data_IF_626469452612
#
_entry.id   IF_626469452612
#
_cell.length_a   1.000
_cell.length_b   1.000
_cell.length_c   1.000
_cell.angle_alpha   90.00
_cell.angle_beta   90.00
_cell.angle_gamma   90.00
#
_symmetry.space_group_name_H-M   'P 1'
#
loop_
_entity.id
_entity.type
_entity.pdbx_description
1 polymer ?
#
# COMPACT_ATOMS: atom_id res chain seq x y z
N UNK A 1 -0.78 25.50 3.55
CA UNK A 1 -2.77 25.25 3.83
C UNK A 1 -2.52 25.17 5.33
N UNK A 2 -2.44 24.35 5.79
CA UNK A 2 -2.03 24.79 7.27
C UNK A 2 -2.49 25.44 8.03
N UNK A 3 -2.41 26.66 7.57
CA UNK A 3 -2.64 28.17 7.97
C UNK A 3 -4.05 28.55 8.21
N UNK A 4 -4.82 27.92 7.03
CA UNK A 4 -6.44 28.22 7.15
C UNK A 4 -7.09 26.83 7.49
N UNK A 5 -6.64 25.74 7.64
CA UNK A 5 -7.02 24.48 7.90
C UNK A 5 -5.93 23.22 8.44
N UNK A 6 -6.08 23.36 9.96
CA UNK A 6 -5.37 22.48 10.55
C UNK A 6 -5.30 21.04 10.38
N UNK A 7 -6.81 20.75 9.63
CA UNK A 7 -7.02 19.12 9.75
C UNK A 7 -6.23 18.92 7.99
N UNK A 8 -5.87 19.73 7.28
CA UNK A 8 -5.54 19.31 6.02
C UNK A 8 -4.46 19.76 5.33
N UNK A 9 -3.67 19.74 6.99
CA UNK A 9 -1.95 20.02 6.87
C UNK A 9 -1.21 18.67 6.17
N UNK A 10 -1.88 17.74 6.24
CA UNK A 10 -1.47 16.26 5.39
C UNK A 10 -1.50 16.55 3.73
N UNK A 11 -1.67 17.40 3.30
CA UNK A 11 -1.26 18.22 1.90
C UNK A 11 -0.29 18.59 1.87
N UNK A 12 0.01 19.72 3.00
CA UNK A 12 1.93 20.67 2.34
C UNK A 12 2.80 19.19 3.11
N UNK A 13 2.37 18.46 3.47
CA UNK A 13 3.46 17.43 3.91
C UNK A 13 3.85 16.49 2.51
N UNK A 14 2.29 15.99 2.23
CA UNK A 14 2.67 14.76 0.75
C UNK A 14 2.77 15.58 -0.42
N UNK A 15 2.78 17.25 -0.34
CA UNK A 15 3.21 18.00 -1.65
C UNK A 15 4.68 18.16 -1.72
N UNK A 16 5.14 18.34 -0.53
CA UNK A 16 6.88 18.88 0.01
C UNK A 16 7.66 17.13 -0.80
N UNK A 17 6.65 16.40 0.04
CA UNK A 17 7.38 14.88 -0.74
C UNK A 17 7.27 14.97 -2.27
N UNK A 18 6.28 15.60 -2.94
CA UNK A 18 6.26 15.33 -3.80
C UNK A 18 6.97 15.96 -4.94
N UNK A 19 7.80 17.47 -4.64
CA UNK A 19 8.73 18.45 -5.04
C UNK A 19 9.85 17.40 -5.12
N UNK A 20 10.31 16.73 -3.62
CA UNK A 20 11.71 15.79 -3.70
C UNK A 20 11.53 14.62 -4.95
N UNK A 21 10.37 14.13 -4.98
CA UNK A 21 10.49 13.16 -5.78
C UNK A 21 10.29 13.42 -7.60
N UNK A 22 9.54 14.77 -7.77
CA UNK A 22 9.67 15.41 -9.13
C UNK A 22 11.12 15.71 -8.66
N UNK A 23 12.51 16.61 -8.59
CA UNK A 23 13.28 17.11 -8.06
C UNK A 23 14.07 15.65 -8.86
N UNK A 24 13.99 14.33 -8.12
CA UNK A 24 14.84 12.95 -8.36
C UNK A 24 14.19 12.86 -9.73
N UNK A 25 12.98 12.67 -10.39
CA UNK A 25 12.78 12.35 -12.00
C UNK A 25 13.27 13.13 -13.00
N UNK A 26 13.25 14.56 -12.27
CA UNK A 26 13.90 15.40 -13.56
C UNK A 26 15.60 15.86 -13.49
N UNK A 27 16.17 15.30 -12.64
CA UNK A 27 17.37 14.89 -12.37
C UNK A 27 18.40 14.90 -13.71
N UNK A 28 19.53 15.39 -14.28
CA UNK A 28 20.67 15.80 -15.10
C UNK A 28 20.96 13.54 -15.17
N UNK A 29 20.10 13.38 -16.71
CA UNK A 29 20.85 11.93 -16.97
C UNK A 29 19.57 10.90 -16.72
N UNK A 30 18.40 11.00 -16.29
CA UNK A 30 17.06 10.03 -16.50
C UNK A 30 16.56 10.19 -17.96
N UNK A 31 15.82 8.93 -18.14
CA UNK A 31 15.32 8.89 -18.98
C UNK A 31 14.46 9.60 -19.77
N UNK A 32 14.50 10.26 -20.59
CA UNK A 32 13.21 10.99 -21.04
C UNK A 32 11.96 10.88 -20.34
N UNK A 33 11.33 9.33 -20.87
CA UNK A 33 10.15 9.29 -19.91
C UNK A 33 9.98 9.13 -18.52
N UNK A 34 10.93 9.08 -17.83
CA UNK A 34 10.80 9.15 -16.50
C UNK A 34 10.92 10.84 -16.04
N UNK A 35 11.75 11.63 -16.73
CA UNK A 35 11.32 13.10 -16.72
C UNK A 35 10.00 13.83 -17.01
N UNK A 36 9.52 12.87 -18.28
CA UNK A 36 8.26 13.43 -18.93
C UNK A 36 7.30 12.97 -16.97
N UNK A 37 7.76 11.68 -16.33
CA UNK A 37 6.98 11.64 -15.03
C UNK A 37 6.74 12.53 -14.09
N UNK A 38 8.40 13.18 -14.19
CA UNK A 38 8.60 14.25 -12.98
C UNK A 38 7.81 15.95 -13.57
N UNK A 39 7.59 16.05 -14.85
CA UNK A 39 6.58 17.18 -15.45
C UNK A 39 5.43 16.95 -14.74
N UNK A 40 4.67 15.90 -14.64
CA UNK A 40 3.71 15.27 -14.13
C UNK A 40 3.32 15.47 -12.87
N UNK A 41 4.17 14.91 -12.26
CA UNK A 41 4.18 15.16 -10.99
C UNK A 41 4.53 16.75 -10.27
N UNK A 42 5.19 17.24 -11.12
CA UNK A 42 5.03 19.07 -10.77
C UNK A 42 3.89 19.72 -10.78
N UNK A 43 2.70 19.16 -11.79
CA UNK A 43 1.27 19.29 -11.71
C UNK A 43 0.57 19.33 -10.88
N UNK A 44 1.03 18.37 -10.16
CA UNK A 44 -0.41 17.26 -9.54
C UNK A 44 -0.49 18.07 -8.07
N UNK A 45 -1.94 18.42 -8.01
CA UNK A 45 -2.30 19.15 -6.74
C UNK A 45 -1.69 20.64 -6.63
N UNK A 46 -1.71 21.25 -7.70
CA UNK A 46 -1.06 22.36 -7.51
C UNK A 46 -2.06 23.75 -6.89
N UNK A 47 -3.31 23.72 -7.16
CA UNK A 47 -4.37 24.00 -6.41
C UNK A 47 -5.37 23.03 -6.18
N UNK A 48 -6.31 23.47 -4.82
CA UNK A 48 -7.31 22.60 -4.62
C UNK A 48 -8.63 23.32 -4.33
N UNK A 49 -9.24 22.89 -4.73
CA UNK A 49 -11.11 23.87 -4.74
C UNK A 49 -11.84 22.42 -3.50
N UNK A 50 -11.97 23.39 -2.78
CA UNK A 50 -12.85 22.99 -1.36
C UNK A 50 -14.45 23.31 -1.54
N UNK A 51 -15.31 22.44 -1.44
CA UNK A 51 -16.94 23.00 -1.29
C UNK A 51 -17.33 23.42 0.38
N UNK A 52 -17.90 24.35 0.78
CA UNK A 52 -18.76 24.20 1.64
C UNK A 52 -19.72 22.99 1.77
N UNK A 53 -19.59 21.98 2.71
CA UNK A 53 -21.05 20.94 2.42
C UNK A 53 -21.11 20.52 4.14
N UNK A 54 -22.40 20.69 4.07
CA UNK A 54 -22.64 19.81 5.63
C UNK A 54 -22.46 18.27 5.18
N UNK A 55 -22.19 17.62 6.64
CA UNK A 55 -21.92 16.03 7.03
C UNK A 55 -23.53 15.34 7.38
N UNK A 56 -23.78 14.93 6.66
CA UNK A 56 -25.19 14.30 6.85
C UNK A 56 -25.57 13.63 7.66
N UNK A 57 -24.66 13.49 8.94
CA UNK A 57 -24.90 12.70 10.10
C UNK A 57 -25.18 13.31 11.23
N UNK A 58 -24.33 14.62 10.83
CA UNK A 58 -24.12 15.50 12.26
C UNK A 58 -24.50 17.15 11.49
N UNK A 59 -25.00 17.23 10.86
CA UNK A 59 -25.31 18.67 10.24
C UNK A 59 -24.16 19.85 10.08
N UNK A 60 -23.40 19.03 10.68
CA UNK A 60 -21.82 20.16 10.88
C UNK A 60 -21.23 20.61 9.54
N UNK A 61 -21.21 22.05 9.47
CA UNK A 61 -20.97 22.62 8.00
C UNK A 61 -19.15 22.44 8.11
N UNK A 62 -18.40 21.60 7.16
CA UNK A 62 -17.33 21.43 6.95
C UNK A 62 -16.79 21.72 5.34
N UNK A 63 -15.56 22.05 5.18
CA UNK A 63 -15.06 21.82 4.02
C UNK A 63 -14.52 20.97 3.28
N UNK A 64 -14.90 20.12 2.12
CA UNK A 64 -14.60 19.23 1.53
C UNK A 64 -14.03 19.26 0.29
N UNK A 65 -13.31 18.74 0.28
CA UNK A 65 -12.19 18.71 -1.74
C UNK A 65 -13.64 18.32 -2.52
N UNK A 66 -13.55 19.34 -3.01
CA UNK A 66 -14.28 19.21 -4.51
C UNK A 66 -13.81 19.45 -6.00
N UNK A 67 -12.40 19.65 -6.00
CA UNK A 67 -11.67 19.70 -7.19
C UNK A 67 -10.16 19.49 -6.83
N UNK A 68 -9.37 18.91 -7.76
CA UNK A 68 -8.12 18.48 -7.26
C UNK A 68 -7.32 18.20 -8.90
N UNK A 69 -6.92 18.18 -9.25
CA UNK A 69 -5.57 17.13 -10.55
C UNK A 69 -4.42 16.66 -9.62
N UNK A 70 -4.55 15.42 -10.26
CA UNK A 70 -4.20 14.33 -9.79
C UNK A 70 -3.04 13.52 -10.93
N UNK A 71 -1.82 13.83 -11.04
CA UNK A 71 -0.88 13.07 -11.70
C UNK A 71 -0.97 11.62 -12.11
N UNK A 72 -1.45 10.76 -10.93
CA UNK A 72 -1.66 9.36 -11.05
C UNK A 72 -0.31 8.29 -11.49
N UNK A 73 0.61 9.43 -11.59
CA UNK A 73 2.50 8.98 -10.99
C UNK A 73 2.58 7.64 -10.41
N UNK A 74 3.00 6.75 -10.40
CA UNK A 74 3.00 5.60 -9.40
C UNK A 74 3.72 6.52 -8.12
N UNK A 75 4.58 7.17 -8.28
CA UNK A 75 5.65 7.56 -7.38
C UNK A 75 5.57 8.53 -6.91
N UNK A 76 4.45 9.15 -7.09
CA UNK A 76 4.09 10.52 -6.85
C UNK A 76 3.38 10.55 -5.08
N UNK A 77 3.60 11.13 -4.26
CA UNK A 77 3.08 10.66 -2.73
C UNK A 77 1.56 11.45 -2.77
N UNK A 78 1.71 12.88 -3.23
CA UNK A 78 0.16 12.85 -3.10
C UNK A 78 -1.03 12.10 -4.12
N UNK A 79 -0.51 11.08 -5.37
CA UNK A 79 -1.19 10.42 -5.88
C UNK A 79 -1.42 9.10 -4.69
N UNK A 80 -0.31 8.70 -3.97
CA UNK A 80 -0.13 7.42 -3.74
C UNK A 80 -1.25 7.61 -2.14
N UNK A 81 -0.85 8.59 -1.11
CA UNK A 81 -1.48 8.94 -0.50
C UNK A 81 -3.62 8.75 -0.57
N UNK A 82 -3.66 9.47 -1.67
CA UNK A 82 -5.23 9.82 -2.05
C UNK A 82 -5.63 8.37 -2.43
N UNK A 83 -4.96 7.61 -2.79
CA UNK A 83 -5.05 6.53 -3.69
C UNK A 83 -5.17 5.42 -2.09
N UNK A 84 -4.42 5.93 -1.16
CA UNK A 84 -4.67 4.65 0.19
C UNK A 84 -6.00 5.37 0.46
N UNK A 85 -6.56 6.61 0.92
CA UNK A 85 -7.64 6.75 1.22
C UNK A 85 -8.84 6.34 0.26
N UNK A 86 -8.86 6.03 -0.70
CA UNK A 86 -9.40 5.53 -1.75
C UNK A 86 -9.86 3.94 -1.19
N UNK A 87 -9.11 3.53 -0.90
CA UNK A 87 -8.60 1.94 -0.80
C UNK A 87 -9.37 1.55 0.66
N UNK A 88 -9.26 2.60 1.12
CA UNK A 88 -9.43 2.27 2.82
C UNK A 88 -11.14 2.73 2.39
N UNK A 89 -11.28 3.41 2.13
CA UNK A 89 -13.19 3.86 2.03
C UNK A 89 -13.93 2.69 0.96
N UNK A 90 -13.28 1.76 -0.38
CA UNK A 90 -13.59 1.02 -0.68
C UNK A 90 -13.62 0.00 0.51
N UNK A 91 -12.81 -0.56 1.23
CA UNK A 91 -13.01 -1.48 2.04
C UNK A 91 -13.74 -1.28 3.34
N UNK A 92 -13.98 0.11 3.91
CA UNK A 92 -14.97 -0.07 4.95
C UNK A 92 -16.26 0.01 3.74
N UNK A 93 -16.59 0.26 2.70
CA UNK A 93 -17.78 0.06 1.92
C UNK A 93 -18.21 -1.22 2.25
N UNK A 94 -16.98 -2.20 1.39
CA UNK A 94 -17.05 -3.60 1.22
C UNK A 94 -17.51 -4.72 2.66
N UNK A 95 -17.12 -4.11 3.77
CA UNK A 95 -17.36 -4.86 4.88
C UNK A 95 -18.38 -4.84 5.52
N UNK A 96 -19.19 -4.49 5.12
CA UNK A 96 -20.63 -4.88 5.89
C UNK A 96 -21.32 -6.26 5.42
N UNK A 97 -21.13 -6.36 3.41
CA UNK A 97 -21.46 -7.64 3.17
C UNK A 97 -20.31 -8.89 3.62
N UNK A 98 -19.24 -8.65 3.46
CA UNK A 98 -18.30 -9.63 4.21
C UNK A 98 -18.55 -9.87 5.44
N UNK A 99 -18.51 -9.18 6.25
CA UNK A 99 -19.07 -9.64 7.71
C UNK A 99 -20.25 -10.36 7.79
N UNK A 100 -21.30 -10.46 6.87
CA UNK A 100 -22.60 -10.87 6.57
C UNK A 100 -22.37 -12.12 5.76
N UNK A 101 -21.01 -12.65 4.88
CA UNK A 101 -20.96 -13.46 4.19
C UNK A 101 -19.60 -14.46 5.30
N UNK A 102 -19.48 -13.69 6.14
CA UNK A 102 -18.40 -14.76 7.27
C UNK A 102 -18.75 -13.89 8.73
N UNK A 103 -19.65 -14.41 9.26
CA UNK A 103 -20.40 -13.82 10.73
C UNK A 103 -19.15 -13.77 11.75
N UNK A 104 -18.76 -12.85 12.42
CA UNK A 104 -17.76 -12.60 13.46
C UNK A 104 -16.29 -12.84 13.00
N UNK A 105 -15.70 -12.32 11.40
CA UNK A 105 -14.75 -12.64 10.94
C UNK A 105 -13.91 -12.11 11.57
N UNK A 106 -12.30 -12.20 11.63
CA UNK A 106 -11.11 -11.85 12.59
C UNK A 106 -9.96 -12.03 11.18
N UNK A 107 -9.18 -10.82 11.53
CA UNK A 107 -8.18 -10.42 10.32
C UNK A 107 -6.43 -10.64 10.71
N UNK A 108 -5.55 -11.16 10.17
CA UNK A 108 -4.51 -11.66 10.49
C UNK A 108 -3.37 -10.54 9.86
N UNK A 109 -2.75 -9.64 10.35
CA UNK A 109 -2.09 -8.89 9.81
C UNK A 109 -0.38 -10.22 9.27
N UNK A 110 -0.34 -10.39 8.03
CA UNK A 110 0.81 -11.16 7.71
C UNK A 110 1.68 -10.30 6.64
N UNK A 111 3.48 -10.41 7.53
CA UNK A 111 4.43 -9.88 6.53
C UNK A 111 5.35 -10.82 6.06
N UNK A 112 5.59 -10.86 4.82
CA UNK A 112 6.28 -12.02 4.67
C UNK A 112 7.75 -11.10 3.44
N UNK A 113 8.69 -11.22 3.35
CA UNK A 113 10.05 -10.60 2.98
C UNK A 113 10.92 -11.70 2.46
N UNK A 114 11.70 -10.65 1.57
CA UNK A 114 12.79 -11.61 0.99
C UNK A 114 14.74 -10.81 1.83
N UNK A 115 15.40 -11.50 1.63
CA UNK A 115 16.77 -10.35 2.13
C UNK A 115 17.10 -9.10 0.53
N UNK A 116 17.44 -8.07 1.28
CA UNK A 116 17.62 -7.29 0.66
C UNK A 116 18.22 -7.47 -0.51
N UNK A 117 18.23 -6.60 -1.62
CA UNK A 117 18.20 -6.95 -3.18
C UNK A 117 19.03 -5.65 -3.50
N UNK A 118 20.09 -5.37 -4.24
CA UNK A 118 20.68 -4.47 -5.19
C UNK A 118 19.47 -3.73 -5.65
N UNK A 119 19.39 -2.42 -5.63
CA UNK A 119 18.17 -1.47 -6.48
C UNK A 119 18.05 -1.87 -8.05
N UNK A 120 19.40 -2.21 -8.32
CA UNK A 120 18.79 -2.66 -9.71
C UNK A 120 18.08 -3.97 -10.16
N UNK A 121 18.14 -4.96 -8.84
CA UNK A 121 17.34 -6.13 -9.11
C UNK A 121 16.24 -6.00 -8.43
N UNK A 122 15.68 -4.82 -7.84
CA UNK A 122 14.54 -5.12 -7.07
C UNK A 122 13.40 -5.23 -8.23
N UNK A 123 13.47 -4.93 -9.25
CA UNK A 123 12.21 -5.09 -10.37
C UNK A 123 11.70 -6.86 -10.78
N UNK A 124 13.30 -7.28 -10.92
CA UNK A 124 12.94 -8.80 -10.95
C UNK A 124 12.83 -9.38 -9.66
N UNK A 125 13.10 -9.21 -8.70
CA UNK A 125 12.82 -9.35 -7.33
C UNK A 125 11.40 -9.14 -6.61
N UNK A 126 11.05 -8.46 -7.10
CA UNK A 126 9.24 -8.29 -7.14
C UNK A 126 8.73 -8.93 -8.08
N UNK A 127 9.09 -9.11 -9.32
CA UNK A 127 8.12 -10.02 -9.76
C UNK A 127 8.56 -11.44 -9.40
N UNK A 128 9.76 -12.01 -8.87
CA UNK A 128 9.47 -13.26 -7.96
C UNK A 128 9.04 -13.19 -7.21
N UNK A 129 9.06 -12.43 -6.30
CA UNK A 129 8.13 -12.49 -5.01
C UNK A 129 6.67 -12.44 -5.26
N UNK A 130 6.07 -11.43 -6.69
CA UNK A 130 4.41 -12.04 -6.80
C UNK A 130 4.42 -13.22 -7.38
N UNK A 131 5.50 -14.51 -8.41
CA UNK A 131 5.00 -15.86 -8.25
C UNK A 131 4.89 -16.46 -7.03
N UNK A 132 5.95 -16.13 -6.13
CA UNK A 132 6.18 -16.46 -4.73
C UNK A 132 4.64 -16.55 -4.26
N UNK A 133 4.14 -15.27 -4.21
CA UNK A 133 2.87 -14.86 -3.55
C UNK A 133 1.65 -15.93 -4.31
N UNK A 134 1.58 -15.86 -5.26
CA UNK A 134 0.88 -17.27 -5.95
C UNK A 134 0.89 -18.39 -5.67
N UNK A 135 2.09 -19.14 -5.71
CA UNK A 135 2.54 -20.19 -4.94
C UNK A 135 2.10 -20.11 -3.47
N UNK A 136 2.27 -19.27 -2.59
CA UNK A 136 2.44 -19.17 -1.18
C UNK A 136 0.42 -19.51 -0.97
N UNK A 137 -0.26 -19.00 -1.96
CA UNK A 137 -1.76 -18.51 -1.72
C UNK A 137 -2.35 -19.94 -1.96
N UNK A 138 -1.25 -20.52 -2.39
CA UNK A 138 -1.87 -22.09 -3.00
C UNK A 138 -1.79 -23.44 -1.63
N UNK A 139 -0.71 -22.95 -0.65
CA UNK A 139 -0.49 -23.77 0.12
C UNK A 139 -1.50 -24.02 1.26
N UNK A 140 -1.45 -25.36 1.33
CA UNK A 140 -1.97 -25.62 3.05
C UNK A 140 -2.32 -24.87 4.10
N UNK A 141 -0.85 -24.16 4.45
CA UNK A 141 -1.31 -23.27 5.29
C UNK A 141 -2.33 -22.03 5.25
N UNK A 142 -2.33 -21.74 3.88
CA UNK A 142 -3.19 -21.00 3.47
C UNK A 142 -4.69 -21.46 3.10
N UNK A 143 -5.08 -22.11 3.66
CA UNK A 143 -6.12 -22.94 3.47
C UNK A 143 -7.77 -22.84 4.14
N UNK A 144 -7.58 -22.07 5.44
CA UNK A 144 -8.27 -21.38 6.09
C UNK A 144 -8.51 -20.02 6.14
N UNK A 145 -7.90 -19.28 4.63
CA UNK A 145 -7.63 -17.96 4.26
C UNK A 145 -8.96 -17.79 3.56
N UNK A 146 -10.31 -17.09 4.03
CA UNK A 146 -11.36 -16.68 3.08
C UNK A 146 -11.20 -15.51 2.04
N UNK A 147 -9.88 -14.45 2.69
CA UNK A 147 -10.06 -13.72 1.65
C UNK A 147 -8.43 -12.46 2.09
N UNK A 148 -7.60 -12.05 1.13
CA UNK A 148 -6.86 -11.37 1.37
C UNK A 148 -6.71 -10.50 0.33
N UNK A 149 -5.74 -9.00 1.05
CA UNK A 149 -5.42 -7.56 0.73
C UNK A 149 -3.82 -8.05 0.57
N UNK A 150 -2.96 -7.26 0.16
CA UNK A 150 -1.77 -7.43 -0.63
C UNK A 150 -1.02 -6.25 -0.59
N UNK A 151 -0.40 -5.27 -0.23
CA UNK A 151 0.28 -4.17 -0.52
C UNK A 151 2.17 -4.78 -0.92
N UNK A 152 2.59 -4.21 -1.61
CA UNK A 152 4.11 -3.91 -1.87
C UNK A 152 4.63 -2.33 -1.20
N UNK A 153 6.08 -2.76 -0.40
CA UNK A 153 6.72 -1.53 0.35
C UNK A 153 7.93 -2.43 0.10
N UNK A 154 8.56 -1.21 -0.67
CA UNK A 154 10.05 -1.29 -0.05
C UNK A 154 10.43 -0.43 0.67
N UNK A 155 11.41 -0.80 1.54
CA UNK A 155 12.26 0.28 2.39
C UNK A 155 13.52 0.22 1.77
N UNK A 156 14.66 0.99 2.60
CA UNK A 156 15.68 1.28 2.11
C UNK A 156 16.67 0.86 3.05
N UNK A 157 18.02 0.04 3.00
CA UNK A 157 18.68 -0.50 4.09
C UNK A 157 20.25 -0.04 4.37
N UNK A 158 20.48 0.19 5.26
CA UNK A 158 21.68 1.01 6.03
C UNK A 158 22.84 1.32 4.96
N UNK A 159 22.77 -0.21 4.36
CA UNK A 159 24.11 0.09 3.21
C UNK A 159 23.22 0.33 1.84
N UNK A 160 22.55 0.76 1.49
CA UNK A 160 21.43 1.43 0.48
C UNK A 160 21.08 0.82 -0.54
N UNK A 161 21.16 -1.07 -0.02
CA UNK A 161 20.06 -1.77 -0.51
C UNK A 161 18.51 -1.63 -0.51
N UNK A 162 18.05 -2.16 -1.22
CA UNK A 162 16.51 -2.39 -1.44
C UNK A 162 15.55 -3.53 -0.81
N UNK A 163 14.95 -3.44 0.49
CA UNK A 163 14.35 -4.49 1.21
C UNK A 163 12.99 -4.42 0.74
N UNK A 164 12.70 -5.27 -0.05
CA UNK A 164 11.14 -5.64 -0.32
C UNK A 164 10.19 -6.30 0.66
N UNK A 165 9.37 -6.02 0.69
CA UNK A 165 8.34 -6.81 1.70
C UNK A 165 6.77 -6.92 1.60
N UNK A 166 5.75 -7.95 1.41
CA UNK A 166 4.47 -7.63 1.52
C UNK A 166 4.01 -7.57 2.78
N UNK A 167 2.74 -6.45 2.77
CA UNK A 167 2.05 -6.25 4.21
C UNK A 167 1.04 -7.19 3.42
N UNK A 168 -0.20 -8.36 4.15
CA UNK A 168 -0.92 -8.70 3.89
C UNK A 168 -2.02 -8.72 5.00
N UNK A 169 -3.14 -8.30 5.24
CA UNK A 169 -4.42 -8.68 5.53
C UNK A 169 -5.55 -9.92 4.79
N UNK A 170 -5.26 -10.93 6.04
CA UNK A 170 -5.96 -11.96 5.59
C UNK A 170 -7.42 -11.97 6.54
N UNK A 171 -7.90 -12.43 6.15
CA UNK A 171 -9.78 -13.11 6.58
C UNK A 171 -9.29 -14.29 6.76
N UNK A 172 -9.83 -14.82 8.34
CA UNK A 172 -9.88 -15.81 8.40
C UNK A 172 -11.25 -15.86 9.40
N UNK A 173 -11.71 -16.99 9.47
CA UNK A 173 -13.45 -17.59 10.25
C UNK A 173 -12.85 -17.57 11.98
N UNK A 174 -14.37 -17.26 12.90
CA UNK A 174 -13.55 -17.20 14.16
C UNK A 174 -13.05 -18.90 14.74
N UNK A 175 -13.27 -20.02 13.83
CA UNK A 175 -12.51 -21.01 14.42
C UNK A 175 -11.02 -21.21 14.26
N UNK A 176 -10.64 -20.07 13.59
CA UNK A 176 -9.03 -20.35 12.89
C UNK A 176 -8.00 -20.64 14.18
N UNK A 177 -8.16 -19.66 15.18
CA UNK A 177 -7.46 -19.95 16.31
C UNK A 177 -7.70 -20.98 17.23
N UNK A 178 -8.60 -21.95 17.22
CA UNK A 178 -8.76 -23.14 17.97
C UNK A 178 -8.64 -24.77 16.86
N UNK A 179 -8.47 -24.12 15.57
CA UNK A 179 -9.06 -25.48 14.74
C UNK A 179 -7.84 -25.41 13.67
N UNK A 180 -7.42 -24.26 13.20
CA UNK A 180 -7.02 -23.71 11.72
C UNK A 180 -5.35 -23.22 12.12
N UNK A 181 -4.98 -23.04 13.17
CA UNK A 181 -4.06 -22.06 13.21
C UNK A 181 -2.65 -22.22 12.89
N UNK A 182 -2.05 -21.35 12.69
CA UNK A 182 -0.80 -21.68 11.50
C UNK A 182 -0.01 -20.97 12.21
N UNK A 183 1.31 -21.62 13.31
CA UNK A 183 1.78 -20.95 13.69
C UNK A 183 3.14 -20.46 13.04
N UNK A 184 3.82 -19.56 13.32
CA UNK A 184 4.82 -18.36 12.73
C UNK A 184 5.88 -19.23 12.34
N UNK A 185 6.34 -19.98 12.46
CA UNK A 185 7.28 -21.37 12.15
C UNK A 185 6.77 -21.76 10.93
N UNK A 186 5.77 -22.73 10.76
CA UNK A 186 4.94 -22.72 9.61
C UNK A 186 4.82 -21.60 8.81
N UNK A 187 4.63 -20.60 8.90
CA UNK A 187 4.52 -19.26 7.99
C UNK A 187 5.65 -19.06 7.16
N UNK A 188 7.00 -19.21 7.98
CA UNK A 188 7.82 -18.91 7.52
C UNK A 188 8.73 -19.75 6.89
N UNK A 189 8.07 -21.63 6.91
CA UNK A 189 8.60 -22.83 6.08
C UNK A 189 8.02 -22.23 4.59
N UNK A 190 6.77 -21.95 4.81
CA UNK A 190 5.80 -21.83 3.70
C UNK A 190 5.89 -20.80 2.56
N UNK A 191 6.38 -19.53 3.67
CA UNK A 191 7.08 -19.00 2.53
C UNK A 191 8.46 -18.93 1.87
N UNK A 192 9.25 -19.52 2.67
CA UNK A 192 10.53 -19.96 1.87
C UNK A 192 10.79 -20.49 1.03
N UNK A 193 9.44 -22.03 1.24
CA UNK A 193 9.47 -22.71 -0.03
C UNK A 193 8.66 -22.10 -0.82
N UNK A 194 7.54 -21.18 -0.65
CA UNK A 194 7.35 -21.01 -2.06
C UNK A 194 7.80 -19.27 -2.67
N UNK A 195 8.63 -18.78 -1.92
CA UNK A 195 9.79 -18.10 -2.58
C UNK A 195 10.73 -18.96 -2.61
N UNK A 196 11.14 -19.72 -2.97
CA UNK A 196 12.49 -20.65 -3.34
C UNK A 196 13.56 -20.37 -2.57
N UNK A 197 13.78 -19.72 -1.43
CA UNK A 197 14.77 -19.52 -0.79
C UNK A 197 15.53 -20.48 0.29
N UNK A 198 16.82 -20.51 0.11
CA UNK A 198 17.91 -21.71 0.67
C UNK A 198 18.10 -20.93 2.21
N UNK A 199 17.17 -20.11 2.85
CA UNK A 199 16.87 -19.50 4.34
C UNK A 199 16.02 -19.11 4.52
N UNK A 200 15.98 -19.06 5.78
CA UNK A 200 14.30 -18.39 6.73
C UNK A 200 14.16 -17.27 6.56
N UNK A 201 13.56 -16.27 5.89
CA UNK A 201 13.67 -14.82 5.72
C UNK A 201 12.72 -14.33 6.67
#
# INVERSE_FOLDING_TARGET
>A
MSDSSPKDRSWDTHRSEAEGVEEHLKSPGTERWIWKQGKRVEECSPSLGFALTADPETGEAGLKLAQAKFCRVRFCPVCQWRRSLMWQARFHQALPELLATVPDAQFLFLTVTVRNCAISDLRETLKTMGKAWNRFTQRREFSAIEGWIRTVEVTRGKDGSAHPHFHALLLVKPSYFKKHYVAQSQWLQAWREAARLDYIP
#
